data_IF_841624124793
#
_entry.id   IF_841624124793
#
_cell.length_a   1.000
_cell.length_b   1.000
_cell.length_c   1.000
_cell.angle_alpha   90.00
_cell.angle_beta   90.00
_cell.angle_gamma   90.00
#
_symmetry.space_group_name_H-M   'P 1'
#
loop_
_entity.id
_entity.type
_entity.pdbx_description
1 polymer ?
#
# COMPACT_ATOMS: atom_id res chain seq x y z
N UNK A 1 -9.17 9.80 -4.85
CA UNK A 1 -7.95 9.31 -3.74
C UNK A 1 -8.99 7.87 -3.16
N UNK A 2 -8.04 7.07 -3.36
CA UNK A 2 -8.76 5.47 -2.50
C UNK A 2 -9.40 5.66 -1.23
N UNK A 3 -8.80 6.01 -0.47
CA UNK A 3 -8.64 6.50 1.05
C UNK A 3 -10.15 7.22 1.39
N UNK A 4 -10.20 8.26 0.89
CA UNK A 4 -11.11 9.30 0.76
C UNK A 4 -12.52 8.65 0.20
N UNK A 5 -13.00 7.81 -1.02
CA UNK A 5 -13.54 6.82 -1.52
C UNK A 5 -14.44 5.43 -0.34
N UNK A 6 -13.05 5.46 0.56
CA UNK A 6 -13.54 4.06 1.96
C UNK A 6 -14.63 4.85 2.81
N UNK A 7 -13.95 6.71 3.17
CA UNK A 7 -13.81 7.06 4.18
C UNK A 7 -16.07 7.61 3.92
N UNK A 8 -15.75 8.03 2.64
CA UNK A 8 -17.30 8.38 2.54
C UNK A 8 -18.57 7.08 2.59
N UNK A 9 -17.47 6.22 1.95
CA UNK A 9 -18.36 5.04 2.39
C UNK A 9 -18.79 4.23 3.82
N UNK A 10 -17.73 4.55 4.64
CA UNK A 10 -17.90 3.83 6.03
C UNK A 10 -18.52 5.04 6.64
N UNK A 11 -18.38 6.25 6.38
CA UNK A 11 -19.39 7.68 7.06
C UNK A 11 -18.49 7.97 8.34
N UNK A 12 -17.32 8.14 8.21
CA UNK A 12 -15.95 8.40 9.11
C UNK A 12 -16.13 9.87 8.44
N UNK A 13 -16.45 10.65 9.84
CA UNK A 13 -16.66 12.18 9.76
C UNK A 13 -15.00 12.23 9.74
N UNK A 14 -14.10 13.76 9.15
CA UNK A 14 -13.53 14.04 9.88
C UNK A 14 -13.46 14.63 11.44
N UNK A 15 -12.61 14.72 11.93
CA UNK A 15 -10.98 14.81 11.99
C UNK A 15 -10.64 13.37 12.32
N UNK A 16 -11.40 12.36 12.57
CA UNK A 16 -11.53 11.14 13.20
C UNK A 16 -10.18 10.35 11.59
N UNK A 17 -9.49 9.49 11.73
CA UNK A 17 -7.53 8.91 11.55
C UNK A 17 -8.55 7.88 10.94
N UNK A 18 -8.75 7.08 12.00
CA UNK A 18 -9.38 5.68 11.32
C UNK A 18 -10.41 4.94 12.15
N UNK A 19 -11.43 4.33 11.79
CA UNK A 19 -12.55 3.95 12.32
C UNK A 19 -12.01 3.37 13.94
N UNK A 20 -12.82 3.15 14.51
CA UNK A 20 -12.87 2.74 15.82
C UNK A 20 -13.45 1.05 15.77
N UNK A 21 -12.89 0.24 16.79
CA UNK A 21 -13.05 -1.25 17.10
C UNK A 21 -14.04 -1.28 17.17
N UNK A 22 -15.30 -0.58 17.68
CA UNK A 22 -16.69 -0.86 17.83
C UNK A 22 -17.33 -0.43 16.00
N UNK A 23 -16.56 0.54 15.69
CA UNK A 23 -17.31 0.57 14.26
C UNK A 23 -17.06 -0.56 13.03
N UNK A 24 -15.97 -1.07 13.24
CA UNK A 24 -14.98 -2.04 12.45
C UNK A 24 -15.69 -3.43 12.69
N UNK A 25 -16.27 -3.54 14.20
CA UNK A 25 -16.92 -4.34 14.21
C UNK A 25 -18.26 -4.52 14.26
N UNK A 26 -19.09 -3.64 13.17
CA UNK A 26 -20.39 -3.53 13.08
C UNK A 26 -20.81 -2.97 11.66
N UNK A 27 -19.48 -2.49 10.96
CA UNK A 27 -19.81 -1.80 9.59
C UNK A 27 -18.02 -2.88 8.67
N UNK A 28 -18.86 -3.51 7.75
CA UNK A 28 -17.85 -3.85 6.49
C UNK A 28 -16.97 -2.63 6.30
N UNK A 29 -17.47 -1.60 5.75
CA UNK A 29 -17.27 -0.38 4.87
C UNK A 29 -15.99 0.05 6.19
N UNK A 30 -16.48 -0.03 7.41
CA UNK A 30 -15.34 0.63 8.20
C UNK A 30 -13.97 0.06 8.05
N UNK A 31 -13.88 -1.33 8.15
CA UNK A 31 -13.03 -2.56 7.97
C UNK A 31 -11.78 -2.04 7.24
N UNK A 32 -12.88 -1.81 5.55
CA UNK A 32 -12.13 -1.69 4.04
C UNK A 32 -11.34 -0.06 4.12
N UNK A 33 -12.42 0.96 5.13
CA UNK A 33 -11.33 2.30 5.60
C UNK A 33 -10.26 2.06 5.89
N UNK A 34 -10.19 1.26 7.34
CA UNK A 34 -8.75 1.20 7.85
C UNK A 34 -7.70 0.40 7.18
N UNK A 35 -8.49 -0.68 6.25
CA UNK A 35 -7.45 -1.36 4.98
C UNK A 35 -6.72 -0.63 4.63
N UNK A 36 -7.53 0.30 3.86
CA UNK A 36 -6.99 1.48 2.71
C UNK A 36 -6.23 2.32 3.12
N UNK A 37 -6.02 2.93 4.67
CA UNK A 37 -5.53 3.42 5.57
C UNK A 37 -4.18 2.88 5.57
N UNK A 38 -4.15 1.55 6.32
CA UNK A 38 -2.71 0.76 6.19
C UNK A 38 -2.14 0.90 4.85
N UNK A 39 -3.01 0.21 3.72
CA UNK A 39 -1.91 0.13 3.00
C UNK A 39 -1.07 1.27 2.59
N UNK A 40 -2.13 2.60 2.38
CA UNK A 40 -1.67 3.89 2.19
C UNK A 40 -0.45 4.56 3.13
N UNK A 41 -0.58 3.94 4.47
CA UNK A 41 0.71 4.26 5.30
C UNK A 41 1.91 3.43 5.22
N UNK A 42 1.71 2.39 4.48
CA UNK A 42 2.79 1.19 4.15
C UNK A 42 3.45 1.76 2.69
N UNK A 43 3.12 2.72 2.49
CA UNK A 43 3.38 3.27 0.55
C UNK A 43 4.70 4.33 1.39
N UNK A 44 3.95 5.48 2.15
CA UNK A 44 4.41 6.63 2.69
C UNK A 44 5.91 6.25 3.83
N UNK A 45 5.48 4.86 4.50
CA UNK A 45 7.07 3.89 5.15
C UNK A 45 8.17 4.12 4.06
N UNK A 46 7.53 3.56 2.65
CA UNK A 46 8.42 2.78 1.69
C UNK A 46 9.09 4.22 0.61
N UNK A 47 8.37 5.12 0.65
CA UNK A 47 8.60 6.00 -0.42
C UNK A 47 9.88 6.59 -0.67
N UNK A 48 10.10 7.26 0.84
CA UNK A 48 11.31 7.61 0.97
C UNK A 48 12.62 6.82 0.55
N UNK A 49 12.85 5.87 0.57
CA UNK A 49 13.57 4.87 0.47
C UNK A 49 13.74 4.62 -0.74
N UNK A 50 12.96 4.27 -1.38
CA UNK A 50 12.73 3.79 -3.13
C UNK A 50 12.62 4.69 -3.83
N UNK A 51 12.34 6.19 -3.46
CA UNK A 51 12.74 7.84 -4.25
C UNK A 51 14.68 8.07 -4.21
N UNK A 52 14.98 7.49 -2.95
CA UNK A 52 16.23 8.08 -3.15
C UNK A 52 17.15 6.93 -3.46
N UNK A 53 16.87 5.72 -3.37
CA UNK A 53 17.65 4.59 -4.06
C UNK A 53 17.69 4.88 -5.56
N UNK A 54 15.83 5.56 -6.12
CA UNK A 54 16.37 5.29 -7.56
C UNK A 54 16.77 6.63 -7.96
N UNK A 55 16.48 7.94 -7.42
CA UNK A 55 17.63 8.87 -7.57
C UNK A 55 18.95 8.80 -7.80
N UNK A 56 19.76 7.87 -6.62
CA UNK A 56 20.96 7.62 -7.01
C UNK A 56 21.49 6.32 -7.77
N UNK A 57 20.65 5.61 -8.10
CA UNK A 57 20.56 4.85 -9.16
C UNK A 57 20.85 5.53 -10.74
N UNK A 58 20.04 6.11 -10.64
CA UNK A 58 19.86 6.84 -12.29
C UNK A 58 20.37 7.40 -12.48
N UNK A 59 21.56 7.93 -11.66
CA UNK A 59 22.97 9.23 -11.98
C UNK A 59 23.72 7.93 -12.94
N UNK A 60 24.13 7.05 -12.25
CA UNK A 60 24.72 5.58 -13.10
C UNK A 60 23.63 4.79 -14.09
N UNK A 61 23.14 4.13 -14.37
CA UNK A 61 22.07 3.49 -14.72
C UNK A 61 20.46 3.87 -14.69
N UNK A 62 20.60 4.92 -15.76
CA UNK A 62 18.77 5.60 -15.69
C UNK A 62 17.74 4.89 -16.06
N UNK A 63 18.05 4.30 -17.36
CA UNK A 63 16.84 3.11 -17.64
C UNK A 63 16.67 1.81 -16.76
N UNK A 64 17.75 1.74 -16.05
CA UNK A 64 17.60 0.24 -15.40
C UNK A 64 16.78 0.66 -13.63
N UNK A 65 16.65 2.12 -13.69
CA UNK A 65 16.33 2.86 -12.56
C UNK A 65 15.24 3.31 -12.95
N UNK A 66 15.05 3.21 -14.16
CA UNK A 66 13.14 3.61 -14.33
C UNK A 66 12.37 2.51 -14.46
N UNK A 67 13.26 1.11 -15.07
CA UNK A 67 12.60 0.04 -15.36
C UNK A 67 11.92 -0.47 -13.54
N UNK A 68 13.03 -0.55 -12.73
CA UNK A 68 13.25 -0.98 -11.18
C UNK A 68 12.05 -0.60 -10.48
N UNK A 69 12.23 1.35 -10.75
CA UNK A 69 11.05 2.12 -10.06
C UNK A 69 9.65 2.06 -10.49
N UNK A 70 9.02 1.65 -12.08
CA UNK A 70 8.08 1.34 -12.97
C UNK A 70 7.44 -0.14 -12.22
N UNK A 71 8.44 -1.02 -12.30
CA UNK A 71 7.66 -2.40 -11.68
C UNK A 71 8.00 -2.56 -10.07
N UNK A 72 8.16 -1.47 -8.67
CA UNK A 72 7.90 -1.19 -8.27
C UNK A 72 6.36 -0.49 -7.64
N UNK A 73 5.95 0.26 -8.65
CA UNK A 73 4.85 1.34 -8.95
C UNK A 73 3.40 0.37 -9.15
N UNK A 74 3.84 -0.76 -10.40
CA UNK A 74 2.79 -1.85 -10.80
C UNK A 74 2.82 -2.42 -9.10
N UNK A 75 3.46 -3.03 -8.78
CA UNK A 75 3.47 -4.06 -7.81
C UNK A 75 2.76 -3.60 -6.59
N UNK A 76 2.63 -1.82 -6.19
CA UNK A 76 1.70 -1.19 -5.29
C UNK A 76 0.64 -1.07 -5.57
N UNK A 77 0.31 -0.78 -6.82
CA UNK A 77 -1.06 -0.71 -7.59
C UNK A 77 -1.50 -1.84 -7.03
N UNK A 78 -1.49 -3.01 -7.20
CA UNK A 78 -1.69 -4.45 -7.06
C UNK A 78 -1.99 -4.95 -5.96
N UNK A 79 -0.89 -4.21 -5.00
CA UNK A 79 -0.84 -4.45 -3.23
C UNK A 79 -1.98 -3.65 -2.81
N UNK A 80 -2.31 -2.49 -3.07
CA UNK A 80 -3.18 -1.70 -2.61
C UNK A 80 -4.71 -2.24 -3.15
N UNK A 81 -4.88 -2.79 -4.42
CA UNK A 81 -6.11 -3.37 -4.90
C UNK A 81 -6.48 -5.07 -3.97
N UNK A 82 -5.30 -5.62 -3.59
CA UNK A 82 -5.25 -6.52 -3.01
C UNK A 82 -5.68 -6.26 -1.77
N UNK A 83 -5.06 -5.34 -0.81
CA UNK A 83 -5.83 -4.46 0.45
C UNK A 83 -6.61 -4.31 0.40
N UNK A 84 -7.47 -3.79 -0.75
CA UNK A 84 -8.84 -3.50 -0.78
C UNK A 84 -10.18 -4.02 -0.78
N UNK A 85 -9.43 -5.84 -1.71
CA UNK A 85 -10.14 -6.46 -2.17
C UNK A 85 -10.92 -7.27 -0.58
N UNK A 86 -11.48 -7.20 0.35
CA UNK A 86 -12.46 -7.49 1.49
C UNK A 86 -11.85 -9.10 2.21
N UNK A 87 -10.56 -9.40 2.01
CA UNK A 87 -9.61 -10.14 2.89
C UNK A 87 -8.16 -9.91 2.56
N UNK A 88 -7.98 -9.41 3.94
CA UNK A 88 -6.47 -9.08 3.80
C UNK A 88 -5.49 -10.33 3.83
N UNK A 89 -5.54 -11.81 3.69
CA UNK A 89 -5.38 -12.97 3.55
C UNK A 89 -4.90 -12.43 1.90
N UNK A 90 -5.19 -12.10 1.37
CA UNK A 90 -5.60 -12.07 0.02
C UNK A 90 -4.17 -10.83 -0.60
N UNK A 91 -3.66 -10.22 0.76
CA UNK A 91 -2.69 -10.07 0.54
C UNK A 91 -1.92 -10.17 -0.52
N UNK A 92 -1.11 -11.57 -0.45
CA UNK A 92 0.07 -12.29 -1.63
C UNK A 92 -0.90 -12.83 -2.34
N UNK A 93 -2.11 -12.82 -2.89
CA UNK A 93 -3.11 -13.73 -4.25
C UNK A 93 -2.44 -13.33 -5.43
N UNK A 94 -2.33 -12.01 -5.81
CA UNK A 94 -2.64 -11.15 -6.83
C UNK A 94 -0.92 -10.42 -7.01
N UNK A 95 -0.22 -10.78 -6.05
CA UNK A 95 1.10 -10.11 -6.16
C UNK A 95 2.24 -10.53 -5.20
N UNK A 96 2.20 -11.47 -4.46
CA UNK A 96 2.57 -12.17 -3.86
C UNK A 96 4.41 -12.60 -4.01
N UNK A 97 4.38 -13.21 -5.49
CA UNK A 97 5.55 -13.44 -5.76
C UNK A 97 6.39 -12.22 -6.06
N UNK A 98 5.92 -10.85 -6.55
CA UNK A 98 6.35 -10.06 -7.01
C UNK A 98 6.82 -9.05 -5.88
N UNK A 99 6.03 -9.87 -4.35
CA UNK A 99 7.00 -9.03 -2.96
C UNK A 99 7.58 -9.84 -2.23
N UNK A 100 7.72 -10.95 -2.90
CA UNK A 100 8.30 -11.59 -2.40
C UNK A 100 10.40 -11.02 -3.13
N UNK A 101 10.34 -10.00 -3.74
CA UNK A 101 11.43 -9.11 -3.51
C UNK A 101 11.45 -8.15 -2.62
N UNK A 102 10.53 -8.02 -1.89
CA UNK A 102 10.09 -6.94 -0.64
C UNK A 102 10.84 -7.70 0.30
N UNK A 103 10.87 -8.76 1.08
CA UNK A 103 11.70 -9.88 1.96
C UNK A 103 12.64 -10.63 1.93
N UNK A 104 13.29 -10.50 0.40
CA UNK A 104 14.79 -10.61 0.61
C UNK A 104 15.38 -9.33 1.95
N UNK A 105 14.66 -8.91 2.80
CA UNK A 105 14.40 -8.38 3.97
C UNK A 105 15.83 -9.24 4.97
N UNK A 106 16.46 -7.65 5.42
CA UNK A 106 16.61 -7.76 6.93
C UNK A 106 18.41 -8.35 6.81
N UNK A 107 18.39 -9.37 6.10
CA UNK A 107 20.00 -10.01 7.01
C UNK A 107 20.84 -10.53 5.35
N UNK A 108 20.83 -9.41 4.45
CA UNK A 108 22.42 -8.71 3.16
C UNK A 108 22.22 -7.44 3.43
#
# INVERSE_FOLDING_TARGET
>A
MVVNGHRERAGIKHPQQYAEKAEVSVSREAYKFNCAQRAHQSTLEQMPSVIVTTLISALRYPNVAAIACGAWTVGRILYTFGYTSEAPEKRNTYGGPLGLLSFMSKWV
#
